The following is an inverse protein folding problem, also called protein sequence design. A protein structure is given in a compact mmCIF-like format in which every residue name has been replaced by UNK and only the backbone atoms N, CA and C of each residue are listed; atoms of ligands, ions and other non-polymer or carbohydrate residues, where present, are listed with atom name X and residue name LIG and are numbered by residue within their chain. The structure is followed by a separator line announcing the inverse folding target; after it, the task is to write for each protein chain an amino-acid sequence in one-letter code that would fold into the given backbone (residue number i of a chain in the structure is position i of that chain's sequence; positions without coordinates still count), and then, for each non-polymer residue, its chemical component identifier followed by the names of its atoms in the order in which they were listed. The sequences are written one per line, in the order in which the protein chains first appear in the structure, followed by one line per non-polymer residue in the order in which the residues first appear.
data_IF_188417239200
#
_entry.id   IF_188417239200
#
_cell.length_a   1.000
_cell.length_b   1.000
_cell.length_c   1.000
_cell.angle_alpha   90.00
_cell.angle_beta   90.00
_cell.angle_gamma   90.00
#
_symmetry.space_group_name_H-M   'P 1'
#
loop_
_entity.id
_entity.type
_entity.pdbx_description
1 polymer ?
#
# COMPACT_ATOMS: atom_id res chain seq x y z
N UNK A 1 19.64 -5.84 19.62
CA UNK A 1 20.54 -5.83 18.13
C UNK A 1 20.37 -4.58 17.36
N UNK A 2 18.73 -3.95 17.34
CA UNK A 2 18.74 -2.68 16.43
C UNK A 2 19.94 -1.64 17.01
N UNK A 3 19.86 -1.31 18.17
CA UNK A 3 20.38 -0.40 18.92
C UNK A 3 21.94 -0.30 18.68
N UNK A 4 22.33 -1.40 18.70
CA UNK A 4 24.32 -1.36 18.53
C UNK A 4 24.21 -1.25 17.12
N UNK A 5 23.50 -1.47 16.25
CA UNK A 5 23.40 -1.32 14.82
C UNK A 5 23.26 -0.23 14.64
N UNK A 6 22.37 0.72 15.25
CA UNK A 6 22.76 2.06 15.31
C UNK A 6 23.75 3.20 15.18
N UNK A 7 24.17 2.95 16.31
CA UNK A 7 25.52 3.43 17.34
C UNK A 7 26.64 3.17 15.77
N UNK A 8 26.64 2.23 15.71
CA UNK A 8 27.72 1.97 14.63
C UNK A 8 27.95 2.38 13.22
N UNK A 9 26.59 2.58 12.90
CA UNK A 9 25.99 3.59 11.41
C UNK A 9 26.58 4.51 11.91
N UNK A 10 26.29 5.41 13.15
CA UNK A 10 26.41 6.85 13.31
C UNK A 10 27.88 6.96 13.42
N UNK A 11 28.65 6.37 13.66
CA UNK A 11 30.13 6.36 14.09
C UNK A 11 30.94 6.38 12.82
N UNK A 12 30.36 5.05 12.22
CA UNK A 12 31.11 4.91 10.86
C UNK A 12 30.56 6.51 9.53
N UNK A 13 29.38 7.08 9.98
CA UNK A 13 29.13 8.46 9.33
C UNK A 13 30.14 9.47 9.74
N UNK A 14 30.71 9.53 10.90
CA UNK A 14 31.50 10.54 11.21
C UNK A 14 33.30 10.23 10.44
N UNK A 15 33.78 9.54 10.16
CA UNK A 15 35.11 8.90 9.72
C UNK A 15 34.78 9.07 8.33
N UNK A 16 33.47 8.43 7.49
CA UNK A 16 33.51 8.81 5.77
C UNK A 16 33.00 9.59 5.39
N UNK A 17 34.04 10.22 4.09
CA UNK A 17 34.01 11.62 3.29
C UNK A 17 32.31 11.33 2.76
N UNK A 18 31.60 12.40 2.87
CA UNK A 18 30.36 12.45 2.35
C UNK A 18 30.06 12.20 0.73
N UNK A 19 30.71 12.29 0.18
CA UNK A 19 30.85 11.69 -1.39
C UNK A 19 31.01 10.41 -1.52
N UNK A 20 31.70 9.81 -0.96
CA UNK A 20 31.82 7.93 -0.23
C UNK A 20 30.76 7.31 -0.15
N UNK A 21 29.90 8.27 1.13
CA UNK A 21 29.08 7.80 2.15
C UNK A 21 27.91 7.99 1.05
N UNK A 22 27.50 8.40 -0.08
CA UNK A 22 26.57 9.11 -1.05
C UNK A 22 26.97 7.86 -2.13
N UNK A 23 28.26 7.38 -2.76
CA UNK A 23 28.43 6.44 -3.41
C UNK A 23 28.33 5.31 -3.01
N UNK A 24 28.16 4.90 -1.46
CA UNK A 24 28.39 3.42 -1.11
C UNK A 24 26.41 3.36 -0.56
N UNK A 25 25.73 4.67 -0.63
CA UNK A 25 23.96 4.76 0.02
C UNK A 25 23.54 3.11 -0.91
N UNK A 26 23.87 3.49 -2.11
CA UNK A 26 22.65 2.37 -3.26
C UNK A 26 22.97 1.22 -2.91
N UNK A 27 24.10 0.62 -2.73
CA UNK A 27 24.54 -0.56 -2.66
C UNK A 27 24.23 -1.29 -1.54
N UNK A 28 24.39 -0.12 -0.63
CA UNK A 28 24.24 -0.56 0.85
C UNK A 28 22.66 -1.22 1.20
N UNK A 29 21.76 0.03 0.66
CA UNK A 29 19.95 0.09 1.27
C UNK A 29 19.68 -1.21 -0.23
N UNK A 30 20.30 -1.31 -1.01
CA UNK A 30 19.87 -2.82 -2.04
C UNK A 30 20.49 -4.13 -1.43
N UNK A 31 21.72 -4.73 -0.75
CA UNK A 31 22.24 -5.17 0.03
C UNK A 31 21.66 -5.42 1.01
N UNK A 32 21.65 -4.89 1.91
CA UNK A 32 20.56 -4.99 3.37
C UNK A 32 19.34 -4.98 3.06
N UNK A 33 18.27 -4.81 2.25
CA UNK A 33 17.20 -5.59 1.84
C UNK A 33 17.41 -6.96 1.61
N UNK A 34 18.17 -7.11 0.47
CA UNK A 34 18.40 -8.41 -0.26
C UNK A 34 18.71 -9.43 0.86
N UNK A 35 19.56 -9.35 1.39
CA UNK A 35 19.83 -10.19 2.75
C UNK A 35 19.17 -10.31 3.95
N UNK A 36 18.07 -8.88 4.05
CA UNK A 36 17.32 -9.39 4.67
C UNK A 36 15.94 -10.68 4.35
N UNK A 37 15.78 -10.14 2.60
CA UNK A 37 14.73 -11.28 2.04
C UNK A 37 15.32 -12.62 2.09
N UNK A 38 16.84 -12.66 1.89
CA UNK A 38 17.10 -13.95 2.12
C UNK A 38 17.29 -14.66 3.42
N UNK A 39 17.67 -14.13 4.35
CA UNK A 39 17.36 -14.23 5.58
C UNK A 39 15.93 -14.73 6.45
N UNK A 40 14.69 -14.14 5.56
CA UNK A 40 13.16 -14.90 5.80
C UNK A 40 12.89 -15.45 4.79
N UNK A 41 13.94 -16.14 3.89
CA UNK A 41 13.20 -16.91 3.16
C UNK A 41 12.64 -16.60 2.01
N UNK A 42 12.86 -15.32 1.15
CA UNK A 42 11.69 -14.30 0.52
C UNK A 42 10.26 -14.95 0.50
N UNK A 43 9.83 -14.19 1.72
CA UNK A 43 8.26 -14.66 2.36
C UNK A 43 7.03 -14.14 1.39
N UNK A 44 7.17 -12.86 0.44
CA UNK A 44 6.74 -12.46 -0.78
C UNK A 44 6.08 -13.34 -1.38
N UNK A 45 6.86 -14.40 -1.59
CA UNK A 45 6.44 -15.45 -2.68
C UNK A 45 5.54 -16.12 -2.05
N UNK A 46 5.22 -16.29 -1.18
CA UNK A 46 4.42 -17.06 -0.15
C UNK A 46 3.07 -16.72 0.29
N UNK A 47 2.95 -15.38 -0.07
CA UNK A 47 1.76 -14.67 -0.04
C UNK A 47 0.99 -13.60 -1.01
N UNK A 48 -0.01 -13.55 -1.33
CA UNK A 48 -0.92 -12.60 -2.44
C UNK A 48 -0.31 -11.15 -1.54
N UNK A 49 0.47 -10.79 -2.57
CA UNK A 49 0.68 -9.16 -2.01
C UNK A 49 0.10 -7.59 -2.77
N UNK A 50 -0.44 -7.12 -2.17
CA UNK A 50 -1.47 -6.41 -2.77
C UNK A 50 -0.55 -4.49 -1.76
N UNK A 51 -0.12 -3.87 -3.25
CA UNK A 51 0.70 -2.72 -3.01
C UNK A 51 -0.40 -1.65 -3.05
N UNK A 52 -0.01 -0.20 -1.86
CA UNK A 52 -1.17 0.74 -2.24
C UNK A 52 0.05 2.16 -2.33
N UNK A 53 -0.33 2.46 -3.29
CA UNK A 53 0.44 4.01 -3.62
C UNK A 53 -0.64 4.98 -4.04
N UNK A 54 0.18 6.18 -4.25
CA UNK A 54 -0.31 7.46 -4.47
C UNK A 54 -0.08 8.55 -3.48
N UNK A 55 -0.69 9.79 -3.40
CA UNK A 55 -0.21 10.79 -3.14
C UNK A 55 -1.27 11.01 -1.43
N UNK A 56 -2.46 10.86 -1.57
CA UNK A 56 -3.48 10.44 -0.59
C UNK A 56 -4.34 9.13 -0.79
N UNK A 57 -4.92 9.32 0.51
CA UNK A 57 -5.80 7.63 0.63
C UNK A 57 -5.19 6.24 0.54
N UNK A 58 -3.74 6.56 0.61
CA UNK A 58 -3.04 5.06 0.83
C UNK A 58 -3.86 4.28 1.95
N UNK A 59 -3.13 4.78 3.19
CA UNK A 59 -3.73 4.25 4.24
C UNK A 59 -4.80 3.73 4.28
N UNK A 60 -5.80 4.94 4.05
CA UNK A 60 -7.79 4.29 3.89
C UNK A 60 -7.74 3.01 3.21
N UNK A 61 -7.09 2.91 2.10
CA UNK A 61 -6.83 2.10 0.51
C UNK A 61 -6.56 0.60 1.34
N UNK A 62 -5.28 0.80 2.69
CA UNK A 62 -4.65 -0.30 2.50
C UNK A 62 -5.45 -1.05 3.92
N UNK A 63 -6.15 0.07 4.33
CA UNK A 63 -7.23 -0.79 5.93
C UNK A 63 -8.35 -1.16 5.31
N UNK A 64 -8.75 -0.33 3.81
CA UNK A 64 -10.32 -0.87 3.81
C UNK A 64 -9.88 -2.51 3.01
N UNK A 65 -8.89 -2.19 2.19
CA UNK A 65 -8.71 -3.94 1.50
C UNK A 65 -8.12 -5.28 3.00
N UNK A 66 -7.42 -4.56 4.00
CA UNK A 66 -7.39 -5.38 5.11
C UNK A 66 -8.68 -5.82 5.63
N UNK A 67 -9.42 -4.88 5.90
CA UNK A 67 -10.60 -5.28 6.70
C UNK A 67 -11.26 -5.76 6.06
N UNK A 68 -11.80 -5.72 4.42
CA UNK A 68 -12.59 -6.62 3.63
C UNK A 68 -12.15 -8.11 3.76
N UNK A 69 -10.89 -8.56 3.38
CA UNK A 69 -10.32 -9.42 2.93
C UNK A 69 -10.29 -10.26 4.90
N UNK A 70 -10.46 -9.78 5.50
CA UNK A 70 -9.69 -10.59 6.65
C UNK A 70 -11.66 -10.83 7.50
N UNK A 71 -12.49 -9.82 6.66
CA UNK A 71 -13.89 -10.04 7.29
C UNK A 71 -14.99 -11.55 6.48
N UNK A 72 -14.23 -11.76 5.33
CA UNK A 72 -14.22 -13.09 4.12
C UNK A 72 -13.57 -13.79 4.22
N UNK A 73 -12.80 -13.63 5.77
CA UNK A 73 -12.46 -15.04 6.31
C UNK A 73 -10.84 -15.32 5.83
N UNK A 74 -10.12 -14.30 5.15
CA UNK A 74 -8.71 -14.44 4.28
C UNK A 74 -8.12 -14.10 5.71
N UNK A 75 -6.57 -15.29 6.18
CA UNK A 75 -6.03 -14.48 6.57
C UNK A 75 -5.00 -13.45 5.95
N UNK A 76 -5.15 -12.61 6.62
CA UNK A 76 -4.58 -10.88 6.44
C UNK A 76 -3.38 -10.80 6.87
N UNK A 77 -2.59 -10.11 6.50
CA UNK A 77 -1.47 -9.22 7.30
C UNK A 77 -1.76 -7.38 6.61
N UNK A 78 -1.92 -6.79 7.39
CA UNK A 78 -1.25 -5.35 6.98
C UNK A 78 -0.22 -4.44 8.00
N UNK A 79 0.38 -3.64 6.53
CA UNK A 79 1.27 -2.48 6.83
C UNK A 79 1.16 -1.27 6.51
N UNK A 80 0.91 -0.49 7.08
CA UNK A 80 0.16 1.04 6.84
C UNK A 80 1.59 1.96 7.60
N UNK A 81 1.37 3.46 7.29
CA UNK A 81 1.71 4.42 8.26
C UNK A 81 0.74 4.34 9.66
N UNK A 82 -0.61 4.03 9.79
CA UNK A 82 -1.21 3.88 10.64
C UNK A 82 -0.99 2.80 11.86
N UNK A 83 -0.96 1.78 11.25
CA UNK A 83 -0.54 0.00 12.25
C UNK A 83 0.12 -0.53 11.46
N UNK A 84 0.55 -1.61 11.92
CA UNK A 84 0.73 -2.92 11.48
C UNK A 84 -0.22 -3.86 12.16
N UNK A 85 -0.63 -5.08 11.34
CA UNK A 85 -2.07 -6.02 11.68
C UNK A 85 -1.25 -7.06 11.00
N UNK A 86 -1.52 -8.19 11.77
CA UNK A 86 -1.45 -9.58 11.05
C UNK A 86 -2.51 -10.41 11.99
N UNK A 87 -3.56 -10.71 11.22
CA UNK A 87 -5.09 -11.50 11.45
C UNK A 87 -5.83 -10.53 12.36
N UNK A 88 -6.05 -10.56 13.18
CA UNK A 88 -7.01 -9.44 14.18
C UNK A 88 -5.69 -9.17 15.12
N UNK A 89 -4.71 -9.23 15.02
CA UNK A 89 -4.28 -8.34 15.85
C UNK A 89 -3.64 -7.22 15.35
N UNK A 90 -3.71 -6.19 16.03
CA UNK A 90 -3.06 -4.92 15.49
C UNK A 90 -2.50 -4.43 15.95
N UNK A 91 -1.42 -3.42 16.21
CA UNK A 91 -0.26 -2.10 16.56
C UNK A 91 -0.27 -1.27 16.19
N UNK A 92 -0.10 -0.09 16.81
CA UNK A 92 -0.38 1.22 16.09
C UNK A 92 1.52 1.48 15.63
N UNK A 93 1.67 1.86 14.54
CA UNK A 93 3.21 1.63 13.82
C UNK A 93 3.66 3.48 14.26
N UNK A 94 4.22 2.78 15.13
CA UNK A 94 5.19 4.24 16.08
C UNK A 94 6.66 4.44 15.22
N UNK A 95 6.65 4.31 14.32
CA UNK A 95 8.38 4.35 13.56
C UNK A 95 8.31 5.80 12.92
N UNK A 96 7.19 6.19 12.58
CA UNK A 96 7.19 7.60 12.16
C UNK A 96 7.59 7.51 10.65
N UNK A 97 7.68 6.62 9.76
CA UNK A 97 7.73 5.82 8.64
C UNK A 97 6.74 4.71 8.25
N UNK A 98 5.85 4.77 7.00
CA UNK A 98 5.28 3.71 6.68
C UNK A 98 5.99 2.33 6.58
N UNK A 99 6.98 2.71 5.66
CA UNK A 99 7.78 1.15 5.79
C UNK A 99 9.15 1.44 6.69
N UNK A 100 9.40 1.10 7.48
CA UNK A 100 10.44 0.77 8.32
C UNK A 100 11.56 0.42 7.71
N UNK A 101 12.47 0.52 7.97
CA UNK A 101 13.78 0.10 7.20
C UNK A 101 14.52 -0.89 7.70
N UNK A 102 15.89 -1.26 7.23
CA UNK A 102 16.83 -2.35 7.61
C UNK A 102 15.87 -4.20 7.91
N UNK A 103 15.38 -4.10 6.50
CA UNK A 103 14.41 -5.47 6.64
C UNK A 103 13.22 -5.77 7.63
N UNK A 104 12.79 -4.78 8.27
CA UNK A 104 11.68 -5.03 8.78
C UNK A 104 10.36 -5.38 8.33
N UNK A 105 9.94 -5.25 6.90
CA UNK A 105 9.00 -5.40 6.03
C UNK A 105 9.15 -7.22 5.51
N UNK A 106 10.32 -7.47 5.44
CA UNK A 106 10.51 -8.44 5.46
C UNK A 106 10.72 -9.80 6.35
N UNK A 107 10.74 -9.10 7.26
CA UNK A 107 10.70 -9.75 8.96
C UNK A 107 9.00 -10.12 9.58
N UNK A 108 8.31 -8.73 8.74
CA UNK A 108 6.95 -8.65 9.11
C UNK A 108 5.90 -9.55 8.22
N UNK A 109 6.77 -9.67 7.03
CA UNK A 109 5.85 -10.71 5.76
C UNK A 109 6.38 -12.20 6.43
N UNK A 110 7.64 -12.38 6.76
CA UNK A 110 7.98 -13.70 7.58
C UNK A 110 7.09 -14.10 8.80
N UNK A 111 6.56 -13.06 9.58
CA UNK A 111 6.13 -13.47 10.85
C UNK A 111 4.32 -13.89 10.28
N UNK A 112 3.86 -12.98 9.19
CA UNK A 112 2.47 -13.25 8.49
C UNK A 112 2.66 -14.37 7.88
N UNK A 113 3.36 -14.97 7.46
CA UNK A 113 3.66 -16.08 6.49
C UNK A 113 3.62 -17.36 7.76
N UNK A 114 4.58 -17.21 9.18
CA UNK A 114 4.40 -18.20 10.00
C UNK A 114 3.04 -18.06 10.90
N UNK A 115 2.38 -16.89 10.93
CA UNK A 115 1.26 -17.11 11.04
C UNK A 115 -0.23 -17.81 10.67
N UNK A 116 0.25 -18.11 9.40
CA UNK A 116 -0.75 -18.89 8.64
C UNK A 116 -1.55 -17.89 7.81
N UNK A 117 -1.00 -16.67 7.60
CA UNK A 117 -1.49 -15.96 6.48
C UNK A 117 -1.13 -15.98 5.23
N UNK A 118 -2.46 -15.39 4.29
CA UNK A 118 -2.27 -15.73 2.54
C UNK A 118 -2.04 -15.05 1.86
N UNK A 119 -2.63 -13.37 2.46
CA UNK A 119 -2.41 -12.05 1.79
C UNK A 119 -1.79 -11.02 2.74
N UNK A 120 -1.04 -10.25 1.76
CA UNK A 120 -1.08 -8.74 2.63
C UNK A 120 -1.06 -7.27 2.07
N UNK A 121 -1.19 -6.48 2.41
CA UNK A 121 -1.45 -5.75 2.26
C UNK A 121 -0.53 -4.55 2.38
N UNK A 122 -0.04 -3.78 1.75
CA UNK A 122 1.34 -2.85 1.98
C UNK A 122 1.46 -1.65 1.30
N UNK A 123 1.13 -0.44 2.13
CA UNK A 123 1.48 0.75 1.70
C UNK A 123 2.48 1.19 1.34
N UNK A 124 2.81 1.28 0.27
CA UNK A 124 4.05 1.48 -0.30
C UNK A 124 4.50 3.29 -1.00
N UNK A 125 4.94 3.79 -0.15
CA UNK A 125 5.57 5.00 -0.19
C UNK A 125 6.74 5.61 -1.26
N UNK A 126 6.76 6.47 -1.94
CA UNK A 126 8.06 7.12 -3.07
C UNK A 126 9.37 7.31 -1.69
N UNK A 127 9.38 7.35 -0.63
CA UNK A 127 10.66 7.57 0.17
C UNK A 127 11.72 5.82 -0.04
N UNK A 128 10.32 4.84 -0.15
CA UNK A 128 10.40 3.44 -0.10
C UNK A 128 11.25 3.29 -1.26
N UNK A 129 11.57 3.62 -1.91
CA UNK A 129 11.87 3.48 -3.51
C UNK A 129 13.23 3.97 -3.39
N UNK A 130 13.44 4.97 -2.54
CA UNK A 130 14.74 5.63 -2.37
C UNK A 130 15.52 4.82 -2.04
N UNK A 131 15.39 3.97 -1.11
CA UNK A 131 16.30 2.82 0.00
C UNK A 131 15.85 1.56 -0.20
N UNK A 132 15.64 1.08 -1.55
CA UNK A 132 14.88 -0.14 -2.02
C UNK A 132 13.98 -0.85 -1.51
N UNK A 133 13.41 -0.35 -0.34
CA UNK A 133 12.15 -0.75 0.66
C UNK A 133 11.29 -1.93 -0.48
N UNK A 134 10.89 -1.27 -1.67
CA UNK A 134 9.66 -1.78 -1.89
C UNK A 134 10.50 -3.02 -2.74
N UNK A 135 11.46 -3.35 -2.81
CA UNK A 135 12.49 -4.61 -3.95
C UNK A 135 12.22 -6.00 -2.77
N UNK A 136 11.90 -6.89 -4.03
CA UNK A 136 11.85 -8.28 -3.30
C UNK A 136 10.66 -8.54 -2.90
N UNK A 137 9.40 -7.38 -2.67
CA UNK A 137 7.91 -7.65 -2.44
C UNK A 137 7.24 -8.96 -3.41
N UNK A 138 7.47 -9.11 -4.70
CA UNK A 138 6.85 -9.51 -5.45
C UNK A 138 5.20 -9.42 -5.91
N UNK A 139 5.17 -8.26 -6.26
CA UNK A 139 3.43 -7.72 -5.81
C UNK A 139 2.58 -8.64 -6.91
N UNK A 140 1.31 -9.15 -6.54
CA UNK A 140 0.58 -9.21 -7.10
C UNK A 140 -0.71 -8.31 -7.75
N UNK A 141 -0.63 -7.17 -7.03
CA UNK A 141 -1.75 -6.29 -7.59
C UNK A 141 -0.71 -5.17 -6.74
N UNK A 142 -0.90 -3.62 -7.49
CA UNK A 142 -0.35 -2.45 -7.33
C UNK A 142 -1.85 -1.34 -7.52
N UNK A 143 -1.97 -0.44 -6.24
CA UNK A 143 -3.25 -0.09 -6.34
C UNK A 143 -2.71 1.34 -6.34
N UNK A 144 -3.10 2.43 -7.61
CA UNK A 144 -2.66 3.58 -7.84
C UNK A 144 -3.75 4.72 -7.28
N UNK A 145 -3.72 5.46 -6.21
CA UNK A 145 -4.79 6.26 -6.01
C UNK A 145 -4.74 7.55 -6.41
N UNK A 146 -3.64 8.30 -6.29
CA UNK A 146 -3.57 9.48 -7.17
C UNK A 146 -2.02 10.35 -7.01
N UNK A 147 -1.74 10.84 -7.56
CA UNK A 147 -0.63 11.77 -7.37
C UNK A 147 -0.94 13.41 -7.78
N UNK A 148 -0.47 13.84 -6.61
CA UNK A 148 -0.11 15.74 -6.28
C UNK A 148 0.63 15.79 -5.88
N UNK A 149 1.01 17.43 -6.42
CA UNK A 149 1.95 17.97 -6.11
C UNK A 149 2.16 18.16 -4.20
N UNK A 150 3.21 17.20 -3.66
CA UNK A 150 3.53 16.78 -2.03
C UNK A 150 5.13 16.29 -2.17
N UNK A 151 5.65 16.66 -1.01
CA UNK A 151 6.91 16.03 -0.50
C UNK A 151 7.72 16.54 -2.01
N UNK A 152 7.61 17.44 -2.38
CA UNK A 152 8.49 18.21 -3.40
C UNK A 152 10.24 18.77 -2.95
N UNK A 153 10.34 19.27 -1.62
CA UNK A 153 11.64 19.45 -0.65
C UNK A 153 12.04 17.91 -0.36
N UNK A 154 11.74 16.48 -0.53
CA UNK A 154 12.40 15.48 0.07
C UNK A 154 12.73 14.50 -1.60
N UNK A 155 12.35 15.21 -2.65
CA UNK A 155 12.86 14.73 -3.87
C UNK A 155 13.21 15.46 -4.88
N UNK A 156 13.52 17.15 -4.68
CA UNK A 156 13.82 17.90 -5.83
C UNK A 156 12.87 18.67 -6.65
N UNK A 157 11.80 17.98 -7.05
CA UNK A 157 11.16 18.28 -8.31
C UNK A 157 10.37 17.25 -8.16
N UNK A 158 9.10 17.50 -8.89
CA UNK A 158 7.71 16.59 -8.91
C UNK A 158 7.89 15.50 -9.81
N UNK A 159 8.68 15.86 -11.30
CA UNK A 159 9.09 14.94 -11.71
C UNK A 159 10.03 13.79 -11.09
N UNK A 160 10.81 13.81 -10.31
CA UNK A 160 11.70 13.11 -9.75
C UNK A 160 11.02 12.22 -8.52
N UNK A 161 9.77 12.91 -8.04
CA UNK A 161 8.30 12.29 -7.34
C UNK A 161 7.65 11.34 -7.47
N UNK A 162 7.40 11.63 -9.28
CA UNK A 162 6.47 10.82 -10.13
C UNK A 162 7.42 9.70 -10.36
N UNK A 163 8.61 9.76 -11.34
CA UNK A 163 9.17 9.13 -11.09
C UNK A 163 9.04 7.80 -9.84
N UNK A 164 10.22 8.40 -9.18
CA UNK A 164 10.31 7.45 -7.59
C UNK A 164 9.15 6.31 -7.34
N UNK A 165 7.53 7.31 -7.45
CA UNK A 165 6.28 6.60 -7.60
C UNK A 165 6.62 5.12 -8.41
N UNK A 166 6.40 5.75 -9.52
CA UNK A 166 6.44 4.79 -10.99
C UNK A 166 7.45 3.74 -10.62
N UNK A 167 8.53 3.34 -9.74
CA UNK A 167 9.45 2.45 -9.96
C UNK A 167 8.65 1.23 -8.87
N UNK A 168 7.49 1.67 -8.13
CA UNK A 168 6.71 0.55 -7.83
C UNK A 168 5.98 -0.34 -8.36
N UNK A 169 5.36 0.82 -9.90
CA UNK A 169 4.88 0.13 -10.86
C UNK A 169 5.61 -0.68 -11.63
N UNK A 170 6.61 -0.29 -11.86
CA UNK A 170 8.15 -1.36 -12.52
C UNK A 170 7.54 -2.52 -11.61
N UNK A 171 8.19 -2.72 -9.92
CA UNK A 171 8.17 -3.79 -9.33
C UNK A 171 7.27 -4.56 -9.89
N UNK A 172 5.95 -3.87 -10.06
CA UNK A 172 4.64 -4.67 -10.25
C UNK A 172 5.11 -5.67 -11.25
N UNK A 173 5.16 -5.19 -12.39
CA UNK A 173 5.71 -5.51 -14.22
C UNK A 173 6.80 -6.95 -14.05
N UNK A 174 7.93 -6.24 -12.88
CA UNK A 174 9.30 -7.59 -12.64
C UNK A 174 8.46 -8.60 -12.07
N UNK A 175 7.44 -8.58 -11.27
CA UNK A 175 7.00 -9.58 -10.35
C UNK A 175 6.78 -10.69 -10.94
N UNK A 176 7.55 -11.73 -10.92
CA UNK A 176 7.63 -13.43 -11.34
C UNK A 176 6.05 -13.77 -10.94
N UNK A 177 5.00 -13.55 -10.15
CA UNK A 177 3.44 -13.73 -10.06
C UNK A 177 2.72 -13.75 -11.46
N UNK A 178 1.91 -14.59 -11.46
CA UNK A 178 0.54 -13.91 -12.45
C UNK A 178 -0.87 -14.54 -11.54
N UNK A 179 -1.83 -14.04 -12.33
CA UNK A 179 -1.74 -12.77 -13.18
C UNK A 179 -1.50 -11.72 -12.02
N UNK A 180 -1.37 -10.53 -12.65
CA UNK A 180 -0.94 -9.27 -11.79
C UNK A 180 -1.72 -8.27 -12.39
N UNK A 181 -2.27 -7.50 -11.45
CA UNK A 181 -2.99 -6.37 -11.67
C UNK A 181 -2.96 -5.02 -11.14
N UNK A 182 -2.66 -3.95 -12.27
CA UNK A 182 -2.89 -2.35 -11.92
C UNK A 182 -4.10 -2.13 -12.00
N UNK A 183 -5.10 -1.41 -10.33
CA UNK A 183 -6.09 -0.78 -10.38
C UNK A 183 -5.58 0.57 -10.31
N UNK A 184 -5.87 1.62 -10.62
CA UNK A 184 -5.65 2.81 -11.34
C UNK A 184 -6.75 3.73 -10.96
N UNK A 185 -6.19 5.04 -10.40
CA UNK A 185 -7.35 5.95 -10.52
C UNK A 185 -7.15 6.45 -12.09
N UNK A 186 -8.79 6.37 -13.02
CA UNK A 186 -8.76 6.50 -14.45
C UNK A 186 -8.91 8.42 -14.34
N UNK A 187 -9.45 9.05 -13.48
CA UNK A 187 -9.49 10.33 -12.91
C UNK A 187 -8.37 11.13 -13.00
N UNK A 188 -7.52 10.52 -12.20
CA UNK A 188 -6.15 11.39 -12.08
C UNK A 188 -5.10 10.76 -14.13
N UNK A 189 -4.77 12.07 -14.98
CA UNK A 189 -3.89 11.69 -15.65
C UNK A 189 -2.50 11.22 -15.65
N UNK A 190 -1.62 11.03 -13.85
CA UNK A 190 -0.78 10.25 -13.53
C UNK A 190 -0.65 8.85 -13.69
N UNK A 191 -2.05 8.28 -14.04
CA UNK A 191 -2.36 6.99 -14.08
C UNK A 191 -2.07 6.15 -15.63
N UNK A 192 -2.41 6.88 -16.08
CA UNK A 192 -1.76 6.68 -17.76
C UNK A 192 -0.05 5.59 -17.93
N UNK A 193 0.71 6.25 -17.04
CA UNK A 193 1.63 5.20 -17.45
C UNK A 193 1.82 3.91 -16.55
N UNK A 194 1.27 3.87 -15.44
CA UNK A 194 0.69 2.79 -14.72
C UNK A 194 -0.36 1.33 -15.39
N UNK A 195 -1.15 1.67 -16.15
CA UNK A 195 -2.12 1.40 -16.79
C UNK A 195 -1.70 1.15 -18.35
N UNK A 196 -0.48 1.55 -18.79
CA UNK A 196 0.49 1.41 -19.50
C UNK A 196 1.60 0.41 -19.53
N UNK A 197 1.68 -0.56 -17.95
CA UNK A 197 2.91 -1.80 -17.91
C UNK A 197 2.77 -3.11 -18.23
N UNK A 198 2.98 -3.81 -18.27
CA UNK A 198 3.15 -5.22 -19.50
C UNK A 198 2.52 -5.71 -17.91
N UNK A 199 1.21 -5.43 -17.71
CA UNK A 199 0.65 -6.42 -16.55
C UNK A 199 -0.86 -7.30 -17.29
N UNK A 200 -1.52 -8.41 -17.15
CA UNK A 200 -2.10 -9.22 -16.99
C UNK A 200 -3.69 -8.42 -17.00
N UNK A 201 -3.47 -8.08 -15.58
CA UNK A 201 -5.33 -6.94 -15.67
C UNK A 201 -4.76 -6.02 -15.17
N UNK A 202 -5.92 -4.45 -16.30
CA UNK A 202 -5.50 -2.77 -15.95
C UNK A 202 -6.97 -2.90 -15.71
N UNK A 203 -7.08 -2.56 -14.37
CA UNK A 203 -8.68 -1.85 -14.04
C UNK A 203 -8.79 -0.48 -13.59
N UNK A 204 -8.73 0.47 -14.69
CA UNK A 204 -8.87 2.08 -14.49
C UNK A 204 -10.02 1.75 -13.77
N UNK A 205 -10.62 2.74 -12.41
CA UNK A 205 -11.76 2.92 -11.75
C UNK A 205 -11.84 4.61 -11.81
N UNK A 206 -12.75 5.03 -11.39
CA UNK A 206 -13.73 6.40 -11.51
C UNK A 206 -14.68 6.71 -10.75
N UNK A 207 -14.86 8.07 -10.14
CA UNK A 207 -15.32 8.41 -9.26
C UNK A 207 -17.32 8.73 -10.28
N UNK A 208 -16.84 8.75 -11.50
CA UNK A 208 -17.93 8.46 -12.63
C UNK A 208 -18.64 7.23 -12.45
N UNK A 209 -18.09 6.44 -11.80
CA UNK A 209 -18.71 4.86 -11.38
C UNK A 209 -19.72 5.07 -10.61
N UNK A 210 -19.42 5.74 -9.45
CA UNK A 210 -20.67 5.85 -8.29
C UNK A 210 -21.74 6.49 -8.62
N UNK A 211 -23.04 5.83 -8.56
CA UNK A 211 -24.26 6.44 -8.99
C UNK A 211 -24.51 6.56 -7.25
N UNK A 212 -25.97 7.49 -7.58
CA UNK A 212 -26.64 7.74 -6.56
C UNK A 212 -26.48 8.64 -5.17
N UNK A 213 -24.57 9.39 -5.02
CA UNK A 213 -23.68 9.92 -4.49
C UNK A 213 -24.29 10.84 -3.48
N UNK A 214 -24.47 10.77 -2.18
CA UNK A 214 -25.01 11.68 -0.99
C UNK A 214 -23.95 12.01 0.05
N UNK A 215 -23.63 13.07 -0.24
CA UNK A 215 -22.22 13.61 0.34
C UNK A 215 -22.85 14.56 1.94
N UNK A 216 -22.69 13.84 3.13
CA UNK A 216 -23.14 14.43 4.30
C UNK A 216 -22.36 14.86 5.37
N UNK A 217 -22.57 15.42 6.38
CA UNK A 217 -21.49 15.60 7.78
C UNK A 217 -21.10 14.58 7.79
N UNK A 218 -19.87 13.97 8.18
CA UNK A 218 -19.75 12.75 8.83
C UNK A 218 -19.93 11.35 8.10
N UNK A 219 -20.91 11.83 6.94
CA UNK A 219 -20.88 9.92 6.33
C UNK A 219 -20.83 10.40 4.92
N UNK A 220 -20.89 9.25 3.92
CA UNK A 220 -20.89 9.46 2.45
C UNK A 220 -21.72 8.11 2.11
N UNK A 221 -22.80 8.06 1.45
CA UNK A 221 -23.14 6.82 0.73
C UNK A 221 -23.40 6.91 -0.50
N UNK A 222 -23.38 5.87 -1.56
CA UNK A 222 -23.15 5.42 -2.71
C UNK A 222 -23.48 4.29 -3.70
N UNK A 223 -23.59 4.24 -4.61
CA UNK A 223 -24.20 3.03 -5.35
C UNK A 223 -22.93 2.64 -6.25
N UNK A 224 -22.32 1.54 -6.23
CA UNK A 224 -21.29 1.08 -6.81
C UNK A 224 -21.33 -0.47 -7.49
N UNK A 225 -21.39 -0.86 -8.86
CA UNK A 225 -21.95 -2.42 -9.40
C UNK A 225 -22.69 -2.67 -8.71
N UNK A 226 -23.77 -1.69 -8.85
CA UNK A 226 -25.27 -2.24 -7.83
C UNK A 226 -25.27 -2.75 -6.64
N UNK A 227 -23.92 -1.99 -5.95
CA UNK A 227 -24.09 -2.57 -4.38
C UNK A 227 -24.42 -1.26 -3.73
N UNK A 228 -25.09 -1.01 -2.89
CA UNK A 228 -25.09 0.41 -1.89
C UNK A 228 -24.03 0.01 -0.83
N UNK A 229 -23.52 1.38 -0.55
CA UNK A 229 -22.58 1.60 0.28
C UNK A 229 -22.87 2.97 1.21
N UNK A 230 -22.14 2.43 2.38
CA UNK A 230 -22.71 3.70 3.16
C UNK A 230 -21.83 3.37 4.69
N UNK A 231 -21.24 4.88 4.34
CA UNK A 231 -19.71 4.79 5.05
C UNK A 231 -19.57 6.04 6.21
N UNK A 232 -19.38 5.64 7.19
CA UNK A 232 -18.40 6.68 8.17
C UNK A 232 -17.10 7.38 8.00
N UNK A 233 -17.31 7.67 6.38
CA UNK A 233 -15.78 8.79 6.12
C UNK A 233 -16.79 9.34 5.15
N UNK A 234 -16.39 11.15 5.54
CA UNK A 234 -17.01 11.75 4.63
C UNK A 234 -15.96 12.14 3.27
N UNK A 235 -16.92 12.74 2.18
CA UNK A 235 -16.44 13.40 1.38
C UNK A 235 -16.06 12.37 -0.11
N UNK A 236 -16.24 13.04 -1.32
CA UNK A 236 -15.89 12.49 -2.40
C UNK A 236 -14.50 11.47 -2.86
N UNK A 237 -13.67 11.89 -2.23
CA UNK A 237 -12.04 11.15 -1.79
C UNK A 237 -12.04 10.14 -1.76
N UNK A 238 -13.53 9.59 -0.31
CA UNK A 238 -13.54 8.51 0.53
C UNK A 238 -14.42 7.33 -0.75
N UNK A 239 -15.15 7.72 -1.16
CA UNK A 239 -16.35 7.31 -2.44
C UNK A 239 -14.61 6.42 -3.11
N UNK A 240 -13.69 7.33 -3.52
CA UNK A 240 -13.12 6.85 -4.11
C UNK A 240 -11.67 5.90 -3.52
N UNK A 241 -11.56 6.21 -2.48
CA UNK A 241 -11.32 5.35 -2.13
C UNK A 241 -11.56 3.79 -1.54
N UNK A 242 -12.98 3.76 -1.36
CA UNK A 242 -13.80 2.17 -1.16
C UNK A 242 -13.92 1.45 -2.93
N UNK A 243 -14.06 2.51 -3.39
CA UNK A 243 -13.94 2.02 -5.30
C UNK A 243 -12.76 1.09 -5.69
N UNK A 244 -11.84 1.78 -4.96
CA UNK A 244 -10.59 1.60 -5.35
C UNK A 244 -9.85 0.13 -4.24
N UNK A 245 -10.42 -0.25 -3.20
CA UNK A 245 -10.42 -1.55 -2.16
C UNK A 245 -11.55 -2.06 -2.59
N UNK A 246 -12.62 -1.50 -3.39
CA UNK A 246 -13.36 -2.96 -4.13
C UNK A 246 -12.54 -3.68 -5.17
N UNK A 247 -12.02 -2.90 -5.93
CA UNK A 247 -11.81 -3.77 -7.39
C UNK A 247 -10.22 -4.37 -6.69
N UNK A 248 -9.71 -3.89 -5.71
CA UNK A 248 -8.19 -4.64 -5.04
C UNK A 248 -8.84 -5.91 -4.63
N UNK A 249 -9.95 -6.29 -3.74
CA UNK A 249 -10.57 -7.45 -2.79
C UNK A 249 -10.96 -7.51 -4.19
N UNK A 250 -12.06 -7.79 -5.23
CA UNK A 250 -12.60 -8.70 -6.30
C UNK A 250 -11.02 -9.00 -7.18
N UNK A 251 -10.22 -7.95 -6.99
CA UNK A 251 -8.80 -8.93 -8.50
C UNK A 251 -8.26 -10.38 -6.95
N UNK A 252 -8.85 -10.12 -5.56
CA UNK A 252 -8.26 -11.24 -4.23
C UNK A 252 -8.94 -12.36 -4.87
N UNK A 253 -9.92 -12.63 -4.97
CA UNK A 253 -11.31 -13.52 -4.38
C UNK A 253 -11.38 -14.62 -6.44
N UNK A 254 -10.34 -14.08 -7.51
CA UNK A 254 -10.52 -15.16 -8.08
C UNK A 254 -11.63 -15.24 -9.11
N UNK A 255 -12.71 -14.88 -9.09
CA UNK A 255 -13.42 -15.25 -9.48
C UNK A 255 -14.85 -14.24 -9.36
N UNK A 256 -15.78 -14.39 -10.60
CA UNK A 256 -16.91 -13.17 -10.78
C UNK A 256 -17.80 -13.40 -10.07
N UNK A 257 -18.18 -14.93 -9.62
CA UNK A 257 -19.48 -15.39 -9.62
C UNK A 257 -19.92 -14.58 -7.75
N UNK A 258 -18.87 -14.22 -7.00
CA UNK A 258 -19.15 -13.37 -6.00
C UNK A 258 -18.75 -11.92 -5.79
N UNK A 259 -18.79 -11.22 -7.24
CA UNK A 259 -18.74 -10.04 -7.06
C UNK A 259 -19.69 -8.87 -5.93
N UNK A 260 -21.34 -9.50 -6.18
CA UNK A 260 -22.07 -8.83 -5.63
C UNK A 260 -21.76 -8.95 -3.90
N UNK A 261 -21.52 -10.16 -3.46
CA UNK A 261 -21.16 -10.27 -2.02
C UNK A 261 -19.98 -9.99 -1.83
N UNK A 262 -18.70 -9.67 -2.53
CA UNK A 262 -17.77 -8.95 -1.90
C UNK A 262 -18.00 -7.70 -1.59
N UNK A 263 -18.55 -6.73 -2.38
CA UNK A 263 -19.26 -5.55 -2.66
C UNK A 263 -19.68 -5.23 -1.28
N UNK A 264 -20.63 -5.87 -1.30
CA UNK A 264 -21.86 -6.03 -0.32
C UNK A 264 -21.06 -6.17 0.71
N UNK A 265 -20.08 -7.13 1.46
CA UNK A 265 -18.72 -7.29 2.45
C UNK A 265 -18.34 -5.79 2.94
N UNK A 266 -17.70 -4.95 1.51
CA UNK A 266 -16.99 -3.86 2.01
C UNK A 266 -17.99 -3.07 2.61
N UNK A 267 -19.05 -2.43 1.50
CA UNK A 267 -20.26 -1.97 1.72
C UNK A 267 -20.59 -1.95 3.42
N UNK A 268 -20.70 -3.10 4.22
CA UNK A 268 -21.01 -3.33 5.62
C UNK A 268 -19.78 -2.55 6.12
N UNK A 269 -18.77 -3.08 5.85
CA UNK A 269 -16.99 -2.65 6.63
C UNK A 269 -17.21 -1.65 6.74
N UNK A 270 -17.22 -0.57 5.45
CA UNK A 270 -17.47 0.93 5.38
C UNK A 270 -17.67 1.18 6.57
N UNK A 271 -19.19 0.87 6.62
CA UNK A 271 -20.45 1.57 8.16
C UNK A 271 -19.78 1.10 9.65
N UNK A 272 -18.61 0.08 9.50
CA UNK A 272 -18.00 -0.19 11.23
C UNK A 272 -16.63 0.57 11.38
N UNK A 273 -15.87 1.13 10.52
CA UNK A 273 -15.24 1.96 10.60
C UNK A 273 -15.06 3.21 11.59
N UNK A 274 -14.63 3.19 12.79
CA UNK A 274 -15.20 4.36 13.05
C UNK A 274 -13.91 6.13 12.72
N UNK A 275 -15.05 6.98 12.26
CA UNK A 275 -14.12 8.24 11.57
C UNK A 275 -13.36 8.46 12.86
N UNK A 276 -12.71 8.47 14.07
CA UNK A 276 -11.74 8.58 14.65
C UNK A 276 -10.22 8.03 13.94
N UNK A 277 -9.73 6.94 13.32
CA UNK A 277 -8.67 6.70 12.60
C UNK A 277 -8.13 8.01 12.13
N UNK A 278 -8.59 9.04 11.56
CA UNK A 278 -7.96 9.77 11.05
C UNK A 278 -7.94 11.26 12.01
N UNK A 279 -8.77 11.30 13.22
CA UNK A 279 -9.00 12.70 13.91
C UNK A 279 -7.95 13.10 14.56
N UNK A 280 -6.71 12.52 15.03
CA UNK A 280 -5.88 12.54 15.89
C UNK A 280 -4.48 13.27 15.19
N UNK A 281 -4.49 14.07 14.08
CA UNK A 281 -3.30 14.75 13.71
C UNK A 281 -3.72 15.85 13.44
N UNK A 282 -3.21 17.01 15.05
CA UNK A 282 -2.57 18.38 15.17
C UNK A 282 -1.83 18.50 14.07
N UNK A 283 -1.75 19.82 12.97
CA UNK A 283 -0.53 19.77 12.65
C UNK A 283 0.27 20.24 13.55
N UNK A 284 2.07 19.81 13.31
CA UNK A 284 2.73 20.59 13.92
C UNK A 284 3.33 20.98 12.90
#
# INVERSE_FOLDING_TARGET
MYRAINATALFLKRIIPEPVVVLLRTPYHFSINFLAALGAGFPAKKLTIIGVTGTKGKSTVTDLIYTTLLDQGYAVAAASTIRFAIKDQSEPNLFKMTMPGRGFIQDFLARAVKQGCTHAVLEITSESTRNFRHRFLNLDALVFTNLQKEHIESHGSFENYAAAKFKIGKQLAASSKRPRAIIANGDDPASAPYLALPVEKKVPFSYREAESVELLPGHAAFTYKGVRFAMQLPGSFNVMNAIAASEAALFSYGTPTNCAATLAAIAFITLKLPGNCMANRTPI
#
